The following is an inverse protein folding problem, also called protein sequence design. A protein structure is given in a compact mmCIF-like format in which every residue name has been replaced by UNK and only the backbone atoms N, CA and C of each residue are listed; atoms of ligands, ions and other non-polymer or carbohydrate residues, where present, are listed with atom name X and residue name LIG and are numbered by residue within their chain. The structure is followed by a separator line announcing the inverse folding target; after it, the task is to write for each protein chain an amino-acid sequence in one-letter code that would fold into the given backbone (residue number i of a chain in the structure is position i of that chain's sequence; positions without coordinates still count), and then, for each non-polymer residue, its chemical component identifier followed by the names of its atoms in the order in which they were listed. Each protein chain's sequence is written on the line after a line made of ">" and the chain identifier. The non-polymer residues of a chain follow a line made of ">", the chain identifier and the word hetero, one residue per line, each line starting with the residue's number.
data_IF_140246120369
#
_entry.id   IF_140246120369
#
_cell.length_a   1.000
_cell.length_b   1.000
_cell.length_c   1.000
_cell.angle_alpha   90.00
_cell.angle_beta   90.00
_cell.angle_gamma   90.00
#
_symmetry.space_group_name_H-M   'P 1'
#
loop_
_entity.id
_entity.type
_entity.pdbx_description
1 polymer ?
#
# COMPACT_ATOMS: atom_id res chain seq x y z
N UNK A 1 -62.39 -19.64 -44.36
CA UNK A 1 -62.71 -18.49 -43.28
C UNK A 1 -61.19 -19.30 -42.59
N UNK A 2 -60.42 -17.96 -42.80
CA UNK A 2 -59.49 -17.48 -41.47
C UNK A 2 -58.72 -18.57 -40.65
N UNK A 3 -57.53 -18.32 -40.54
CA UNK A 3 -56.20 -16.95 -40.16
C UNK A 3 -54.94 -17.39 -40.70
N UNK A 4 -54.69 -16.50 -41.07
CA UNK A 4 -52.44 -16.39 -41.22
C UNK A 4 -52.35 -15.87 -39.78
N UNK A 5 -51.45 -16.60 -39.68
CA UNK A 5 -50.67 -16.70 -38.62
C UNK A 5 -49.25 -15.72 -39.34
N UNK A 6 -48.82 -14.48 -38.88
CA UNK A 6 -47.74 -13.75 -39.14
C UNK A 6 -46.48 -14.16 -37.49
N UNK A 7 -45.55 -14.97 -37.72
CA UNK A 7 -44.84 -15.27 -36.50
C UNK A 7 -43.57 -13.74 -36.90
N UNK A 8 -43.88 -12.89 -35.80
CA UNK A 8 -42.75 -11.51 -35.86
C UNK A 8 -41.44 -12.40 -35.51
N UNK A 9 -40.21 -12.39 -35.90
CA UNK A 9 -38.54 -13.00 -35.48
C UNK A 9 -38.23 -10.78 -34.71
N UNK A 10 -38.42 -11.44 -33.83
CA UNK A 10 -37.95 -10.15 -32.59
C UNK A 10 -36.15 -10.46 -32.55
N UNK A 11 -35.41 -9.91 -33.43
CA UNK A 11 -33.81 -10.07 -33.02
C UNK A 11 -33.56 -9.11 -32.54
N UNK A 12 -33.19 -9.94 -31.03
CA UNK A 12 -32.96 -9.79 -29.91
C UNK A 12 -31.19 -9.02 -29.79
N UNK A 13 -30.79 -8.14 -30.36
CA UNK A 13 -29.48 -7.33 -29.92
C UNK A 13 -28.86 -7.35 -28.63
N UNK A 14 -27.88 -8.31 -28.51
CA UNK A 14 -26.95 -8.89 -27.02
C UNK A 14 -26.32 -7.59 -26.66
N UNK A 15 -26.66 -6.25 -25.94
CA UNK A 15 -25.87 -5.64 -25.68
C UNK A 15 -24.47 -6.68 -24.91
N UNK A 16 -23.21 -6.59 -25.26
CA UNK A 16 -21.92 -6.98 -24.83
C UNK A 16 -21.80 -6.39 -23.73
N UNK A 17 -22.41 -6.54 -22.51
CA UNK A 17 -21.95 -6.02 -21.14
C UNK A 17 -20.78 -5.76 -21.36
N UNK A 18 -20.13 -4.87 -21.50
CA UNK A 18 -18.51 -4.61 -21.36
C UNK A 18 -18.36 -5.08 -19.18
N UNK A 19 -17.86 -6.05 -19.30
CA UNK A 19 -17.73 -6.28 -17.59
C UNK A 19 -16.35 -5.53 -17.23
N UNK A 20 -17.27 -4.67 -16.41
CA UNK A 20 -16.30 -3.49 -15.10
C UNK A 20 -16.07 -4.73 -14.71
N UNK A 21 -14.57 -4.68 -15.04
CA UNK A 21 -13.94 -5.51 -13.76
C UNK A 21 -14.05 -4.80 -12.34
N UNK A 22 -14.94 -6.14 -11.69
CA UNK A 22 -15.23 -5.87 -10.79
C UNK A 22 -13.96 -5.18 -9.52
N UNK A 23 -14.70 -3.86 -8.79
CA UNK A 23 -13.60 -3.40 -7.74
C UNK A 23 -12.80 -4.54 -7.18
N UNK A 24 -11.89 -5.47 -7.63
CA UNK A 24 -10.97 -6.36 -6.49
C UNK A 24 -10.46 -5.41 -5.58
N UNK A 25 -10.33 -5.49 -4.65
CA UNK A 25 -9.66 -5.01 -3.57
C UNK A 25 -8.38 -4.45 -4.01
N UNK A 26 -7.98 -3.22 -3.76
CA UNK A 26 -6.51 -2.52 -4.40
C UNK A 26 -5.55 -3.19 -3.31
N UNK A 27 -5.26 -4.66 -4.02
CA UNK A 27 -4.26 -5.08 -3.12
C UNK A 27 -3.05 -4.78 -3.34
N UNK A 28 -2.00 -4.29 -2.97
CA UNK A 28 -0.33 -3.92 -2.84
C UNK A 28 0.41 -5.41 -2.83
N UNK A 29 1.18 -5.97 -3.06
CA UNK A 29 1.80 -7.34 -2.86
C UNK A 29 3.28 -7.41 -3.37
N UNK A 30 4.14 -8.59 -3.06
CA UNK A 30 5.23 -8.50 -3.80
C UNK A 30 5.07 -9.31 -5.66
N UNK A 31 3.84 -9.74 -5.94
CA UNK A 31 3.42 -9.97 -6.81
C UNK A 31 2.77 -9.27 -8.30
N UNK A 32 2.57 -10.12 -9.55
CA UNK A 32 2.16 -9.46 -10.52
C UNK A 32 2.79 -8.17 -10.83
N UNK A 33 2.16 -7.24 -10.84
CA UNK A 33 2.46 -5.36 -11.22
C UNK A 33 3.42 -5.21 -10.79
N UNK A 34 3.45 -5.43 -9.36
CA UNK A 34 4.46 -5.11 -7.96
C UNK A 34 5.42 -6.16 -7.55
N UNK A 35 5.94 -7.01 -8.90
CA UNK A 35 6.84 -8.10 -8.77
C UNK A 35 8.12 -7.78 -8.41
N UNK A 36 8.96 -8.33 -8.09
CA UNK A 36 10.45 -8.14 -8.28
C UNK A 36 10.82 -7.73 -9.66
N UNK A 37 10.62 -8.55 -10.68
CA UNK A 37 10.53 -8.03 -12.15
C UNK A 37 9.88 -7.31 -12.52
N UNK A 38 8.90 -6.80 -12.31
CA UNK A 38 8.32 -5.60 -12.66
C UNK A 38 9.22 -4.80 -13.46
N UNK A 39 8.33 -3.55 -14.38
CA UNK A 39 8.78 -2.51 -14.92
C UNK A 39 7.19 -1.66 -15.22
N UNK A 40 7.96 -0.31 -15.86
CA UNK A 40 6.92 0.63 -15.93
C UNK A 40 5.93 0.40 -17.22
N UNK A 41 7.07 -0.28 -17.92
CA UNK A 41 5.76 -1.29 -18.83
C UNK A 41 4.96 -2.08 -18.76
N UNK A 42 5.50 -2.78 -17.67
CA UNK A 42 4.30 -3.75 -17.06
C UNK A 42 3.02 -2.98 -16.07
N UNK A 43 3.58 -1.69 -15.71
CA UNK A 43 2.81 -1.31 -14.85
C UNK A 43 1.62 -0.54 -15.51
N UNK A 44 2.32 0.19 -17.07
CA UNK A 44 1.37 0.57 -17.60
C UNK A 44 0.00 -0.68 -18.40
N UNK A 45 1.00 -1.09 -18.75
CA UNK A 45 -0.11 -2.94 -19.10
C UNK A 45 -1.25 -3.04 -18.32
N UNK A 46 -0.60 -3.25 -16.63
CA UNK A 46 -1.45 -3.22 -15.78
C UNK A 46 -2.89 -2.35 -15.10
N UNK A 47 -2.56 -0.69 -15.37
CA UNK A 47 -2.78 0.67 -15.04
C UNK A 47 -3.34 1.43 -16.37
N UNK A 48 -3.17 0.97 -17.32
CA UNK A 48 -3.27 1.73 -18.10
C UNK A 48 -2.48 3.15 -18.33
N UNK A 49 -1.79 3.34 -19.50
CA UNK A 49 -0.83 4.52 -20.15
C UNK A 49 -1.20 5.76 -19.37
N UNK A 50 -2.52 6.49 -19.36
CA UNK A 50 -2.78 7.59 -19.05
C UNK A 50 -3.05 7.90 -17.26
N UNK A 51 -2.57 6.22 -16.46
CA UNK A 51 -2.90 5.99 -15.37
C UNK A 51 -1.24 6.20 -14.80
N UNK A 52 -0.21 5.94 -15.65
CA UNK A 52 1.24 5.89 -15.15
C UNK A 52 2.08 7.06 -15.63
N UNK A 53 2.67 7.65 -15.16
CA UNK A 53 3.22 8.89 -15.33
C UNK A 53 4.81 9.12 -15.04
N UNK A 54 5.72 9.35 -15.12
CA UNK A 54 7.46 9.51 -15.08
C UNK A 54 7.51 10.81 -13.80
N UNK A 55 7.81 10.65 -12.58
CA UNK A 55 7.96 12.43 -12.45
C UNK A 55 9.39 11.58 -11.47
N UNK A 56 10.13 13.22 -11.20
CA UNK A 56 10.86 13.39 -9.77
C UNK A 56 9.64 13.20 -8.65
N UNK A 57 10.25 11.95 -7.77
CA UNK A 57 9.35 11.82 -6.20
C UNK A 57 10.45 12.40 -5.17
N UNK A 58 9.50 12.80 -4.40
CA UNK A 58 10.29 13.61 -2.69
C UNK A 58 10.24 12.50 -2.26
N UNK A 59 11.71 12.18 -1.42
CA UNK A 59 12.53 11.66 -0.91
C UNK A 59 12.94 12.29 -0.06
N UNK A 60 12.57 13.44 1.07
CA UNK A 60 12.57 14.19 1.98
C UNK A 60 13.60 15.14 2.01
N UNK A 61 13.72 16.21 2.82
CA UNK A 61 14.73 17.25 2.94
C UNK A 61 14.91 17.79 1.90
N UNK A 62 13.85 18.03 0.78
CA UNK A 62 13.99 19.24 -0.65
C UNK A 62 14.63 17.95 -1.63
N UNK A 63 14.99 16.60 -1.45
CA UNK A 63 15.36 16.29 -2.39
C UNK A 63 13.99 15.24 -3.42
N UNK A 64 14.66 14.82 -4.97
CA UNK A 64 14.16 13.96 -5.84
C UNK A 64 14.84 13.17 -6.04
N UNK A 65 13.87 11.99 -6.49
CA UNK A 65 14.66 11.15 -7.05
C UNK A 65 13.59 10.72 -8.61
N UNK A 66 14.21 10.32 -9.75
CA UNK A 66 13.24 9.65 -10.73
C UNK A 66 12.65 8.39 -10.27
N UNK A 67 11.36 8.89 -10.76
CA UNK A 67 10.41 7.55 -10.32
C UNK A 67 9.24 7.51 -10.88
N UNK A 68 8.09 6.55 -11.28
CA UNK A 68 6.53 6.13 -11.79
C UNK A 68 5.72 6.62 -10.55
N UNK A 69 5.15 7.53 -10.94
CA UNK A 69 3.99 7.63 -10.33
C UNK A 69 2.39 6.86 -10.81
N UNK A 70 1.52 6.19 -9.84
CA UNK A 70 0.45 5.06 -10.56
C UNK A 70 -0.53 6.36 -10.23
N UNK A 71 -1.62 6.43 -10.99
CA UNK A 71 -2.84 7.35 -10.62
C UNK A 71 -2.15 8.44 -9.58
N UNK A 72 -1.68 9.28 -10.43
CA UNK A 72 -0.78 10.64 -10.29
C UNK A 72 -2.00 11.89 -9.53
N UNK A 73 -3.55 11.71 -10.42
CA UNK A 73 -4.18 12.95 -10.23
C UNK A 73 -5.40 11.92 -9.22
N UNK A 74 -5.36 11.03 -8.48
CA UNK A 74 -6.69 10.13 -7.75
C UNK A 74 -4.94 10.19 -6.00
N UNK A 75 -5.35 11.09 -5.40
CA UNK A 75 -4.36 10.74 -4.28
C UNK A 75 -4.28 9.67 -3.28
N UNK A 76 -6.47 9.02 -3.29
CA UNK A 76 -6.42 7.56 -2.55
C UNK A 76 -5.95 6.68 -3.27
N UNK A 77 -5.46 6.84 -4.76
CA UNK A 77 -4.87 5.60 -5.49
C UNK A 77 -3.67 5.64 -5.70
N UNK A 78 -2.71 6.73 -5.78
CA UNK A 78 -1.27 7.04 -5.55
C UNK A 78 -0.58 5.96 -5.33
N UNK A 79 0.53 5.65 -6.32
CA UNK A 79 1.40 4.45 -5.50
C UNK A 79 2.63 5.63 -6.60
N UNK A 80 3.69 5.67 -5.41
CA UNK A 80 4.91 6.02 -5.89
C UNK A 80 5.92 4.46 -5.92
N UNK A 81 6.57 4.59 -6.92
CA UNK A 81 7.93 2.87 -7.65
C UNK A 81 8.92 3.91 -7.80
N UNK A 82 9.70 3.49 -6.91
CA UNK A 82 11.11 3.94 -7.37
C UNK A 82 12.05 2.52 -7.84
N UNK A 83 12.92 2.89 -8.46
CA UNK A 83 13.31 1.62 -9.37
C UNK A 83 15.07 1.41 -9.14
N UNK A 84 15.61 0.20 -8.89
CA UNK A 84 16.68 0.18 -9.14
C UNK A 84 17.41 0.21 -10.54
N UNK A 85 16.87 -0.08 -11.54
CA UNK A 85 17.50 0.93 -12.97
C UNK A 85 16.49 1.74 -13.06
N UNK A 86 17.30 2.67 -12.68
CA UNK A 86 16.28 4.25 -12.96
C UNK A 86 16.07 4.59 -14.35
N UNK A 87 17.10 4.40 -15.14
CA UNK A 87 17.17 4.89 -16.76
C UNK A 87 15.66 3.89 -17.67
N UNK A 88 16.02 2.72 -17.50
CA UNK A 88 14.75 1.78 -17.79
C UNK A 88 13.68 1.48 -17.31
N UNK A 89 13.51 2.07 -15.77
CA UNK A 89 12.58 1.84 -14.57
C UNK A 89 12.20 0.44 -14.57
N UNK A 90 12.94 -0.26 -14.53
CA UNK A 90 13.25 -1.41 -14.02
C UNK A 90 13.56 -2.38 -12.84
N UNK A 91 12.85 -3.42 -12.32
CA UNK A 91 13.44 -4.17 -10.85
C UNK A 91 12.92 -2.65 -9.51
N UNK A 92 11.55 -2.82 -9.27
CA UNK A 92 11.75 -1.66 -8.20
C UNK A 92 12.36 -1.89 -6.48
N UNK A 93 12.78 -1.11 -6.47
CA UNK A 93 13.62 -0.72 -5.07
C UNK A 93 12.67 -0.33 -3.82
N UNK A 94 11.76 0.19 -4.48
CA UNK A 94 10.93 0.55 -3.41
C UNK A 94 9.32 0.98 -4.10
N UNK A 95 8.43 0.52 -3.39
CA UNK A 95 7.01 0.69 -3.41
C UNK A 95 6.45 1.67 -2.64
N UNK A 96 5.54 2.75 -2.39
CA UNK A 96 5.32 3.55 -1.66
C UNK A 96 3.80 4.08 -1.84
N UNK A 97 3.63 4.22 -0.46
CA UNK A 97 1.53 4.65 -0.64
C UNK A 97 1.84 5.25 0.58
N UNK A 98 1.06 6.47 0.75
CA UNK A 98 0.87 7.56 1.53
C UNK A 98 -0.28 7.85 1.90
N UNK A 99 -0.77 8.43 3.51
CA UNK A 99 -2.07 8.70 3.20
C UNK A 99 -2.65 9.73 2.54
N UNK A 100 -3.79 10.60 2.10
CA UNK A 100 -5.00 9.32 2.53
C UNK A 100 -4.62 7.94 1.46
N UNK A 101 -5.34 6.64 1.56
CA UNK A 101 -4.97 5.29 0.56
C UNK A 101 -6.15 4.63 0.91
N UNK A 102 -6.93 4.02 -0.30
CA UNK A 102 -7.54 2.59 -0.54
C UNK A 102 -6.93 1.51 -0.41
N UNK A 103 -5.44 1.58 -1.02
CA UNK A 103 -4.51 0.36 -0.78
C UNK A 103 -4.29 -0.48 0.21
N UNK A 104 -4.66 -1.71 -0.04
CA UNK A 104 -4.20 -2.65 1.30
C UNK A 104 -2.62 -3.64 1.12
N UNK A 105 -2.51 -4.21 1.90
CA UNK A 105 -1.21 -5.17 1.51
C UNK A 105 -2.06 -6.75 2.34
N UNK A 106 -1.68 -7.73 1.56
CA UNK A 106 -1.98 -8.58 1.98
C UNK A 106 -1.07 -9.30 3.32
N UNK A 107 -1.31 -9.84 4.29
CA UNK A 107 -0.57 -10.15 5.28
C UNK A 107 -0.57 -11.46 5.64
N UNK A 108 -1.26 -12.39 4.89
CA UNK A 108 -2.11 -13.78 5.24
C UNK A 108 -1.59 -14.71 3.74
N UNK A 109 -0.70 -15.78 3.80
CA UNK A 109 -0.67 -16.85 2.82
C UNK A 109 -2.27 -17.17 2.52
N UNK A 110 -3.07 -17.21 3.25
CA UNK A 110 -4.37 -17.63 2.68
C UNK A 110 -5.64 -16.61 2.50
N UNK A 111 -4.90 -15.16 2.38
CA UNK A 111 -5.30 -13.99 1.57
C UNK A 111 -6.49 -13.23 2.46
N UNK A 112 -7.00 -13.82 3.54
CA UNK A 112 -8.16 -13.14 3.87
C UNK A 112 -7.79 -11.85 4.97
N UNK A 113 -6.26 -11.86 5.27
CA UNK A 113 -6.16 -10.58 6.86
C UNK A 113 -5.45 -9.68 5.45
N UNK A 114 -5.50 -8.34 5.54
CA UNK A 114 -4.89 -6.89 4.83
C UNK A 114 -4.85 -6.09 5.97
N UNK A 115 -3.66 -5.06 5.96
CA UNK A 115 -3.28 -4.17 6.49
C UNK A 115 -3.40 -3.06 5.40
N UNK A 116 -3.83 -1.64 5.81
CA UNK A 116 -4.13 -0.69 4.81
C UNK A 116 -4.03 0.90 5.62
N UNK A 117 -3.42 1.99 4.71
CA UNK A 117 -3.72 3.30 5.75
C UNK A 117 -4.83 3.23 6.60
N UNK A 118 -4.48 3.67 7.65
CA UNK A 118 -5.09 3.85 9.02
C UNK A 118 -5.45 3.00 10.03
N UNK A 119 -4.68 1.68 9.66
CA UNK A 119 -5.30 0.45 10.39
C UNK A 119 -4.10 0.98 11.82
N UNK A 120 -4.88 0.41 12.33
CA UNK A 120 -4.61 0.42 13.86
C UNK A 120 -3.25 -0.35 14.82
N UNK A 121 -2.68 0.50 15.13
CA UNK A 121 -1.39 -0.66 16.07
C UNK A 121 -1.42 -1.91 16.79
N UNK A 122 -2.76 -2.04 17.55
CA UNK A 122 -3.31 -3.14 17.77
C UNK A 122 -3.80 -4.44 16.11
N UNK A 123 -4.29 -3.72 15.63
CA UNK A 123 -4.30 -4.41 14.75
C UNK A 123 -3.02 -5.32 13.56
N UNK A 124 -1.78 -4.41 13.37
CA UNK A 124 -0.62 -4.24 12.88
C UNK A 124 -0.22 -6.27 14.19
N UNK A 125 -0.53 -5.73 15.27
CA UNK A 125 0.09 -6.70 15.97
C UNK A 125 -0.41 -7.87 15.73
N UNK A 126 -1.70 -7.92 15.99
CA UNK A 126 -2.87 -9.09 15.46
C UNK A 126 -2.03 -9.74 14.49
N UNK A 127 -1.81 -9.31 13.05
CA UNK A 127 -1.90 -9.72 12.15
C UNK A 127 -0.08 -10.04 12.02
N UNK A 128 0.80 -9.80 12.75
CA UNK A 128 2.39 -9.75 12.73
C UNK A 128 2.13 -10.93 14.45
N UNK A 129 1.04 -11.37 14.69
CA UNK A 129 1.28 -12.56 15.69
C UNK A 129 2.19 -12.73 16.98
N UNK A 130 2.81 -10.98 16.75
CA UNK A 130 3.69 -10.59 17.96
C UNK A 130 4.20 -9.57 18.01
N UNK A 131 4.16 -9.07 19.32
CA UNK A 131 4.60 -7.11 19.49
C UNK A 131 5.91 -6.93 18.80
N UNK A 132 5.94 -5.72 17.88
CA UNK A 132 7.37 -5.06 17.22
C UNK A 132 8.11 -4.27 17.73
N UNK A 133 8.67 -3.86 17.19
CA UNK A 133 9.49 -2.20 17.78
C UNK A 133 8.96 -1.19 16.24
N UNK A 134 8.93 -0.06 16.92
CA UNK A 134 9.04 1.11 15.87
C UNK A 134 9.76 2.03 16.90
N UNK A 135 9.97 3.13 15.75
CA UNK A 135 10.49 4.11 15.94
C UNK A 135 9.35 5.33 17.26
N UNK A 136 10.13 6.06 18.07
CA UNK A 136 9.26 7.26 18.60
C UNK A 136 9.14 8.33 17.58
N UNK A 137 8.53 9.10 18.20
CA UNK A 137 8.04 10.38 17.26
C UNK A 137 8.30 11.27 17.31
N UNK A 138 8.34 12.58 16.60
CA UNK A 138 8.92 13.85 16.36
C UNK A 138 10.05 14.02 16.07
N UNK A 139 10.40 13.24 14.79
CA UNK A 139 11.91 13.17 14.15
C UNK A 139 11.79 12.73 13.10
N UNK A 140 12.66 13.03 12.01
CA UNK A 140 12.61 12.25 10.34
C UNK A 140 12.06 10.48 10.20
N UNK A 141 13.05 9.78 11.63
CA UNK A 141 12.76 8.51 11.34
C UNK A 141 11.57 8.38 12.03
N UNK A 142 10.44 9.11 12.41
CA UNK A 142 9.62 8.61 13.35
C UNK A 142 8.51 7.76 12.98
N UNK A 143 8.17 6.84 13.71
CA UNK A 143 7.10 5.94 13.51
C UNK A 143 7.36 4.97 12.63
N UNK A 144 9.01 4.57 11.97
CA UNK A 144 8.97 3.54 11.23
C UNK A 144 8.86 2.58 12.20
N UNK A 145 8.36 0.76 11.39
CA UNK A 145 8.97 -0.26 12.31
C UNK A 145 10.42 -0.61 11.93
N UNK A 146 10.55 -0.91 13.43
CA UNK A 146 12.01 -0.91 13.48
C UNK A 146 12.27 -2.22 13.20
N UNK A 147 11.56 -3.54 13.62
CA UNK A 147 12.11 -4.76 13.99
C UNK A 147 10.79 -5.73 13.64
N UNK A 148 10.30 -6.56 13.38
CA UNK A 148 9.14 -7.26 13.36
C UNK A 148 9.20 -8.49 14.54
N UNK A 149 10.49 -8.24 15.40
CA UNK A 149 10.77 -9.48 16.11
C UNK A 149 10.69 -10.18 16.59
N UNK A 150 10.87 -11.37 15.10
CA UNK A 150 10.37 -12.83 14.39
C UNK A 150 9.03 -13.21 14.47
N UNK A 151 8.00 -11.98 13.91
CA UNK A 151 6.70 -11.82 13.58
C UNK A 151 7.06 -12.11 11.98
N UNK A 152 5.04 -12.92 12.26
CA UNK A 152 4.90 -13.30 10.52
C UNK A 152 5.05 -11.71 9.65
N UNK A 153 5.13 -10.64 9.97
CA UNK A 153 5.23 -9.62 8.99
C UNK A 153 6.65 -9.30 8.60
N UNK A 154 7.39 -10.39 9.14
CA UNK A 154 8.78 -9.99 8.37
C UNK A 154 9.27 -10.89 7.34
N UNK A 155 8.70 -11.47 6.94
CA UNK A 155 8.66 -12.06 5.28
C UNK A 155 6.72 -11.82 4.75
N UNK A 156 7.18 -11.37 3.63
CA UNK A 156 6.04 -11.56 2.43
C UNK A 156 6.13 -12.17 1.67
N UNK A 157 4.57 -13.17 1.23
CA UNK A 157 4.98 -14.05 -0.10
C UNK A 157 5.39 -12.94 -1.35
N UNK A 158 6.31 -13.31 -2.27
CA UNK A 158 6.71 -13.13 -3.49
C UNK A 158 7.95 -12.17 -3.14
N UNK A 159 8.86 -12.01 -1.93
CA UNK A 159 9.91 -12.06 -1.66
C UNK A 159 10.15 -10.33 -1.60
N UNK A 160 9.84 -9.53 -1.30
CA UNK A 160 10.02 -8.03 -0.81
C UNK A 160 9.60 -8.04 0.86
N UNK A 161 10.61 -6.91 1.20
CA UNK A 161 9.99 -6.66 2.20
C UNK A 161 8.91 -5.56 2.76
N UNK A 162 8.14 -5.54 3.73
CA UNK A 162 7.26 -4.52 4.22
C UNK A 162 7.66 -3.90 5.38
N UNK A 163 7.70 -2.13 4.92
CA UNK A 163 8.01 -1.35 6.15
C UNK A 163 6.42 -0.83 6.21
N UNK A 164 6.62 -0.51 7.43
CA UNK A 164 5.15 0.80 7.50
C UNK A 164 5.75 1.61 8.73
N UNK A 165 4.94 2.97 8.65
CA UNK A 165 5.63 4.25 9.18
C UNK A 165 4.07 4.46 9.87
N UNK A 166 3.55 4.63 11.50
CA UNK A 166 3.03 5.33 11.89
C UNK A 166 2.94 6.46 12.59
N UNK A 167 1.83 7.51 12.09
CA UNK A 167 1.66 8.81 12.71
C UNK A 167 0.92 8.01 14.15
N UNK A 168 1.20 9.33 15.37
CA UNK A 168 0.07 9.29 16.21
C UNK A 168 -1.34 9.66 15.97
N UNK A 169 -1.87 9.50 16.56
CA UNK A 169 -3.93 10.07 16.65
C UNK A 169 -3.84 11.30 16.78
N UNK A 170 -4.34 12.55 15.67
CA UNK A 170 -3.95 13.52 16.14
C UNK A 170 -4.48 14.14 16.99
N UNK A 171 -5.68 13.42 18.09
CA UNK A 171 -6.26 13.56 19.41
C UNK A 171 -5.45 12.74 20.59
N UNK A 172 -4.19 12.46 19.95
CA UNK A 172 -2.94 11.95 21.63
C UNK A 172 -2.94 13.47 21.79
N UNK A 173 -2.91 12.71 23.39
CA UNK A 173 -2.33 13.82 24.51
C UNK A 173 -1.10 14.60 24.25
N UNK A 174 -0.73 15.92 24.38
CA UNK A 174 0.71 16.55 24.32
C UNK A 174 1.91 15.50 25.29
N UNK A 175 1.31 15.18 26.37
CA UNK A 175 2.21 14.66 27.56
C UNK A 175 2.50 13.42 27.51
N UNK A 176 1.14 12.58 26.44
CA UNK A 176 1.60 10.61 26.32
C UNK A 176 2.51 10.72 25.07
N UNK A 177 2.06 11.75 23.78
CA UNK A 177 2.89 12.33 22.88
C UNK A 177 4.69 12.27 23.12
N UNK A 178 4.76 12.82 23.99
CA UNK A 178 6.12 13.01 24.21
C UNK A 178 7.31 12.36 25.34
N UNK A 179 6.21 11.09 25.82
CA UNK A 179 6.68 9.78 26.37
C UNK A 179 7.27 9.24 25.62
N UNK A 180 6.36 9.25 24.10
CA UNK A 180 6.99 8.15 22.96
C UNK A 180 7.47 9.28 21.98
N UNK A 181 8.11 10.14 22.01
CA UNK A 181 8.92 10.83 21.01
C UNK A 181 10.25 10.45 21.00
N UNK A 182 11.04 11.13 20.65
CA UNK A 182 12.31 11.16 20.29
C UNK A 182 13.16 9.41 19.16
N UNK A 183 14.42 9.72 19.19
CA UNK A 183 14.79 8.73 18.15
C UNK A 183 15.79 7.92 19.44
N UNK A 184 14.78 6.65 19.77
CA UNK A 184 14.93 5.39 20.22
C UNK A 184 13.79 4.60 19.65
N UNK A 185 13.67 3.35 19.99
CA UNK A 185 12.69 2.21 19.15
C UNK A 185 11.94 2.07 20.79
N UNK A 186 10.43 1.88 20.40
CA UNK A 186 9.70 1.76 21.39
C UNK A 186 8.83 0.55 21.13
N UNK A 187 8.18 -0.25 21.99
CA UNK A 187 8.07 -1.85 22.03
C UNK A 187 6.09 -1.55 21.53
N UNK A 188 6.23 -2.54 20.10
CA UNK A 188 4.10 -1.41 19.89
C UNK A 188 3.03 -1.73 20.99
N UNK A 189 3.66 -2.99 21.67
CA UNK A 189 2.63 -3.24 23.07
C UNK A 189 2.67 -2.08 24.13
N UNK A 190 3.28 -1.67 24.25
CA UNK A 190 4.79 -0.48 25.35
C UNK A 190 3.02 0.78 25.94
N UNK A 191 2.52 0.65 26.98
CA UNK A 191 1.36 1.40 27.53
C UNK A 191 1.01 2.48 27.26
N UNK A 192 2.56 3.31 27.06
CA UNK A 192 2.67 4.97 26.89
C UNK A 192 2.58 4.78 24.90
N UNK A 193 2.86 4.06 24.28
CA UNK A 193 2.12 4.08 22.56
C UNK A 193 1.52 3.30 22.00
N UNK A 194 0.31 2.43 23.32
CA UNK A 194 -0.69 2.34 22.93
C UNK A 194 -1.87 3.45 23.57
N UNK A 195 -1.33 4.45 24.17
CA UNK A 195 -1.98 5.75 24.86
C UNK A 195 -2.25 6.88 23.98
N UNK A 196 -1.17 6.91 22.19
CA UNK A 196 -1.15 7.80 21.18
C UNK A 196 -1.89 7.45 19.98
N UNK A 197 -2.48 5.82 20.23
CA UNK A 197 -3.61 5.42 19.53
C UNK A 197 -3.03 5.62 17.66
N UNK A 198 -1.59 5.14 17.46
CA UNK A 198 -1.21 5.15 16.35
C UNK A 198 -1.99 4.08 15.30
N UNK A 199 -1.55 5.05 14.14
CA UNK A 199 -2.32 4.80 12.40
C UNK A 199 -1.41 4.30 11.56
N UNK A 200 -1.37 3.55 10.53
CA UNK A 200 -0.67 3.48 9.27
C UNK A 200 -0.54 4.68 9.07
N UNK A 201 0.53 5.43 8.61
CA UNK A 201 0.45 6.34 7.85
C UNK A 201 1.25 6.11 6.65
N UNK A 202 2.22 5.41 6.23
CA UNK A 202 2.84 4.97 4.97
C UNK A 202 2.32 3.40 5.24
N UNK A 203 2.45 2.82 3.56
CA UNK A 203 3.12 1.57 3.50
C UNK A 203 4.48 1.59 2.94
N UNK A 204 5.18 0.78 2.78
CA UNK A 204 6.40 0.30 1.54
C UNK A 204 6.81 -1.16 1.35
N UNK A 205 6.86 -1.22 0.07
CA UNK A 205 7.33 -2.45 -0.22
C UNK A 205 8.83 -2.05 -0.61
N UNK A 206 10.04 -3.54 -0.11
CA UNK A 206 10.79 -2.71 -0.51
C UNK A 206 12.03 -4.39 -1.41
N UNK A 207 12.86 -4.29 -2.13
CA UNK A 207 13.80 -5.61 -2.40
C UNK A 207 15.12 -4.93 -2.35
N UNK A 208 16.28 -5.46 -1.43
CA UNK A 208 16.96 -5.64 -1.92
C UNK A 208 18.13 -5.53 -3.09
N UNK A 209 19.06 -4.92 -3.40
CA UNK A 209 19.62 -5.61 -4.47
C UNK A 209 20.44 -6.70 -4.34
#
# INVERSE_FOLDING_TARGET
>A
MSKTLFTAAALLIGLAGQGALAAGSELLGCRGPFAKGASAATLVAAFGAANVAHEDLDVGEGFTEPGTVIFKNDGKRRIEVFWHDSETRRRPSRIIVREPSTWRVAVSGDGSATLGIGSELATVEAANRKPFTLNGFGWDGAGYVGEWSGGRLAKLDGGCSLSLRFGPSPQAKPVALSKVSGDKPFASNAPGMRAVRPRIEQISLGWPQ
#
